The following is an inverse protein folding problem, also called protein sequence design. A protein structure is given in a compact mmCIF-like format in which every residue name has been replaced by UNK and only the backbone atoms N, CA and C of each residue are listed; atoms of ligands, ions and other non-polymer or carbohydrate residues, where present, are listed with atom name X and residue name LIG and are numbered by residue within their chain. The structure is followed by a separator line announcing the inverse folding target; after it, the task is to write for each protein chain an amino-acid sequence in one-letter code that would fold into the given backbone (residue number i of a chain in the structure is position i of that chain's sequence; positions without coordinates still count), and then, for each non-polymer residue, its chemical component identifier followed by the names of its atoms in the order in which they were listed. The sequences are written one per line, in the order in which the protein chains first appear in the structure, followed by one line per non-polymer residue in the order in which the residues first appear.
data_IF_093718878269
#
_entry.id   IF_093718878269
#
_cell.length_a   1.000
_cell.length_b   1.000
_cell.length_c   1.000
_cell.angle_alpha   90.00
_cell.angle_beta   90.00
_cell.angle_gamma   90.00
#
_symmetry.space_group_name_H-M   'P 1'
#
loop_
_entity.id
_entity.type
_entity.pdbx_description
1 polymer ?
#
# COMPACT_ATOMS: atom_id res chain seq x y z
N UNK A 1 -12.13 14.90 57.34
CA UNK A 1 -11.07 13.43 57.09
C UNK A 1 -11.93 12.33 56.24
N UNK A 2 -11.10 11.96 55.28
CA UNK A 2 -11.42 10.80 54.24
C UNK A 2 -10.80 9.62 54.48
N UNK A 3 -12.12 8.35 54.23
CA UNK A 3 -11.47 7.18 53.97
C UNK A 3 -10.54 6.54 52.70
N UNK A 4 -9.22 6.39 52.75
CA UNK A 4 -9.01 4.80 52.42
C UNK A 4 -9.02 4.83 50.43
N UNK A 5 -7.95 5.09 49.86
CA UNK A 5 -7.51 4.34 48.57
C UNK A 5 -8.01 3.36 48.45
N UNK A 6 -7.97 2.63 47.52
CA UNK A 6 -8.03 1.10 46.98
C UNK A 6 -7.59 0.93 45.33
N UNK A 7 -6.60 0.72 45.49
CA UNK A 7 -5.47 0.33 43.85
C UNK A 7 -6.19 -0.84 43.19
N UNK A 8 -6.06 -0.21 42.08
CA UNK A 8 -6.21 -0.64 40.41
C UNK A 8 -5.41 -1.28 40.37
N UNK A 9 -5.36 -2.98 40.63
CA UNK A 9 -4.11 -4.03 39.55
C UNK A 9 -4.87 -4.34 38.06
N UNK A 10 -4.17 -3.97 37.34
CA UNK A 10 -4.05 -4.39 35.55
C UNK A 10 -3.46 -5.50 35.86
N UNK A 11 -4.27 -6.68 35.15
CA UNK A 11 -3.38 -7.86 34.93
C UNK A 11 -3.41 -7.76 33.32
N UNK A 12 -2.56 -7.88 32.89
CA UNK A 12 -1.86 -8.80 31.80
C UNK A 12 -1.23 -10.11 31.52
N UNK A 13 -2.46 -11.01 31.09
CA UNK A 13 -2.30 -12.19 30.49
C UNK A 13 -1.82 -11.84 29.27
N UNK A 14 -0.46 -12.69 29.13
CA UNK A 14 0.28 -12.91 27.93
C UNK A 14 -0.03 -14.49 27.98
N UNK A 15 -0.64 -14.93 26.73
CA UNK A 15 -0.75 -15.69 26.05
C UNK A 15 0.54 -16.24 25.48
N UNK A 16 1.39 -16.89 25.94
CA UNK A 16 2.77 -17.57 25.04
C UNK A 16 2.02 -18.83 24.35
N UNK A 17 2.31 -18.99 23.27
CA UNK A 17 2.09 -19.89 22.18
C UNK A 17 3.54 -20.30 21.95
N UNK A 18 3.84 -21.60 22.08
CA UNK A 18 4.77 -22.26 21.70
C UNK A 18 4.99 -22.94 20.24
N UNK A 19 5.87 -22.98 19.55
CA UNK A 19 5.66 -23.91 18.30
C UNK A 19 7.31 -23.88 17.70
N UNK A 20 7.54 -25.11 18.49
CA UNK A 20 8.83 -25.58 17.80
C UNK A 20 9.32 -25.94 16.55
N UNK A 21 9.92 -25.47 15.66
CA UNK A 21 10.25 -26.23 14.33
C UNK A 21 11.91 -25.79 13.79
N UNK A 22 12.69 -27.16 13.61
CA UNK A 22 13.31 -27.45 13.79
C UNK A 22 14.05 -27.11 11.88
N UNK A 23 15.44 -26.51 12.53
CA UNK A 23 16.19 -26.33 11.21
C UNK A 23 16.94 -27.30 10.37
N UNK A 24 16.30 -27.75 9.25
CA UNK A 24 17.35 -28.48 7.71
C UNK A 24 18.76 -27.56 7.97
N UNK A 25 19.68 -27.91 7.46
CA UNK A 25 21.12 -27.28 6.71
C UNK A 25 20.35 -26.98 5.22
N UNK A 26 21.18 -26.17 4.47
CA UNK A 26 21.22 -26.35 2.88
C UNK A 26 22.76 -26.42 2.85
N UNK A 27 23.03 -26.84 1.88
CA UNK A 27 24.96 -27.16 1.61
C UNK A 27 24.84 -25.93 0.26
N UNK A 28 25.93 -25.60 0.21
CA UNK A 28 26.29 -24.10 -1.06
C UNK A 28 26.30 -25.52 -2.46
N UNK A 29 26.32 -24.54 -3.44
CA UNK A 29 26.69 -25.08 -4.81
C UNK A 29 28.28 -24.37 -5.33
N UNK A 30 28.87 -25.06 -5.36
CA UNK A 30 30.07 -25.54 -5.82
C UNK A 30 29.88 -24.71 -7.64
N UNK A 31 30.85 -23.35 -7.95
CA UNK A 31 31.80 -23.22 -8.83
C UNK A 31 30.83 -23.51 -10.77
N UNK A 32 30.53 -22.32 -11.33
CA UNK A 32 30.67 -21.89 -12.23
C UNK A 32 32.03 -22.38 -13.70
N UNK A 33 31.71 -23.37 -14.47
CA UNK A 33 32.04 -23.53 -15.60
C UNK A 33 31.58 -23.20 -16.99
N UNK A 34 32.52 -22.42 -17.87
CA UNK A 34 32.80 -21.57 -19.12
C UNK A 34 31.37 -22.42 -19.83
N UNK A 35 30.95 -21.95 -20.91
CA UNK A 35 31.80 -21.35 -21.79
C UNK A 35 31.27 -20.10 -22.73
N UNK A 36 32.07 -19.07 -23.22
CA UNK A 36 31.68 -18.45 -24.89
C UNK A 36 32.61 -17.35 -25.11
N UNK A 37 33.54 -17.74 -26.05
CA UNK A 37 33.92 -17.23 -27.36
C UNK A 37 34.02 -15.80 -27.06
N UNK A 38 35.59 -15.77 -27.00
CA UNK A 38 36.13 -14.41 -27.59
C UNK A 38 36.63 -14.47 -29.18
N UNK A 39 36.77 -13.26 -29.88
CA UNK A 39 37.51 -12.95 -31.17
C UNK A 39 39.10 -12.13 -30.27
N UNK A 40 40.31 -12.92 -31.60
CA UNK A 40 41.47 -12.30 -31.33
C UNK A 40 41.60 -10.73 -31.61
N UNK A 41 42.72 -10.39 -30.66
CA UNK A 41 43.52 -9.36 -31.52
C UNK A 41 44.86 -9.54 -31.28
N UNK A 42 45.92 -9.13 -31.93
CA UNK A 42 47.54 -9.68 -32.13
C UNK A 42 48.25 -8.93 -31.36
N UNK A 43 49.73 -9.19 -31.31
CA UNK A 43 50.73 -8.89 -30.46
C UNK A 43 51.84 -7.71 -30.96
N UNK A 44 52.67 -6.70 -29.54
CA UNK A 44 53.37 -6.23 -29.90
C UNK A 44 54.43 -6.44 -28.70
N UNK A 45 55.33 -7.36 -28.83
CA UNK A 45 56.69 -6.91 -28.44
C UNK A 45 57.14 -6.04 -27.44
N UNK A 46 58.59 -6.43 -26.86
CA UNK A 46 59.79 -5.57 -26.66
C UNK A 46 59.81 -5.85 -24.83
N UNK A 47 60.72 -5.96 -24.24
CA UNK A 47 61.76 -6.41 -24.02
C UNK A 47 62.44 -6.93 -22.82
N UNK A 48 63.22 -7.70 -22.47
CA UNK A 48 64.63 -8.08 -21.64
C UNK A 48 64.79 -7.49 -20.31
N UNK A 49 65.31 -8.55 -20.03
CA UNK A 49 66.54 -7.93 -19.02
C UNK A 49 66.73 -9.61 -17.70
N UNK A 50 67.15 -10.30 -17.49
CA UNK A 50 68.75 -10.80 -17.44
C UNK A 50 68.69 -10.72 -16.03
N UNK A 51 68.43 -11.66 -15.30
CA UNK A 51 69.66 -12.44 -14.69
C UNK A 51 69.67 -14.04 -13.93
N UNK A 52 70.81 -15.00 -14.01
CA UNK A 52 70.64 -16.09 -13.83
C UNK A 52 71.22 -15.52 -12.27
N UNK A 53 71.71 -16.77 -11.21
CA UNK A 53 71.62 -17.74 -11.35
C UNK A 53 71.76 -18.47 -10.27
N UNK A 54 72.01 -19.68 -9.17
CA UNK A 54 72.90 -20.55 -8.78
C UNK A 54 72.36 -20.53 -7.03
N UNK A 55 71.56 -21.57 -6.69
CA UNK A 55 72.16 -23.02 -5.77
C UNK A 55 72.18 -22.78 -4.36
N UNK A 56 71.49 -23.51 -3.97
CA UNK A 56 72.05 -24.34 -2.12
C UNK A 56 71.56 -23.91 -1.06
N UNK A 57 70.82 -24.52 -0.52
CA UNK A 57 70.46 -25.49 0.76
C UNK A 57 71.25 -24.30 1.51
N UNK A 58 69.90 -24.71 2.85
CA UNK A 58 70.23 -24.50 4.46
C UNK A 58 69.12 -23.39 5.49
N UNK A 59 68.66 -24.96 5.42
CA UNK A 59 68.49 -24.40 7.46
C UNK A 59 67.74 -23.23 7.90
N UNK A 60 66.58 -23.28 8.33
CA UNK A 60 65.94 -22.92 9.50
C UNK A 60 66.79 -21.54 10.22
N UNK A 61 65.22 -20.42 10.24
CA UNK A 61 65.32 -19.55 11.05
C UNK A 61 64.46 -18.50 11.20
N UNK A 62 62.74 -18.84 11.98
CA UNK A 62 62.24 -17.68 12.81
C UNK A 62 61.62 -16.85 11.94
N UNK A 63 60.14 -16.66 11.00
CA UNK A 63 60.33 -15.32 10.79
C UNK A 63 59.05 -14.80 11.87
N UNK A 64 59.18 -13.93 12.56
CA UNK A 64 58.33 -12.96 13.14
C UNK A 64 57.50 -12.35 12.05
N UNK A 65 56.10 -12.51 12.08
CA UNK A 65 55.20 -12.33 11.89
C UNK A 65 54.85 -10.82 12.48
N UNK A 66 54.89 -9.86 12.25
CA UNK A 66 54.15 -8.89 12.73
C UNK A 66 52.75 -8.43 12.21
N UNK A 67 51.79 -8.89 13.53
CA UNK A 67 50.26 -8.85 13.53
C UNK A 67 49.73 -7.15 13.40
N UNK A 68 48.70 -6.52 11.86
CA UNK A 68 48.31 -5.65 12.06
C UNK A 68 47.30 -5.00 12.95
N UNK A 69 47.39 -4.70 14.39
CA UNK A 69 46.30 -4.66 15.25
C UNK A 69 45.09 -3.84 14.05
N UNK A 70 44.57 -4.40 13.64
CA UNK A 70 42.68 -3.86 13.56
C UNK A 70 42.16 -3.80 14.98
N UNK A 71 41.68 -2.84 15.36
CA UNK A 71 41.29 -2.23 16.78
C UNK A 71 39.87 -3.07 16.76
N UNK A 72 39.94 -4.18 17.33
CA UNK A 72 38.31 -4.79 17.86
C UNK A 72 38.09 -4.10 19.34
N UNK A 73 37.80 -3.10 19.32
CA UNK A 73 36.68 -2.58 20.17
C UNK A 73 35.54 -3.07 20.72
N UNK A 74 35.11 -4.15 19.65
CA UNK A 74 33.80 -5.44 19.98
C UNK A 74 34.13 -6.92 19.96
N UNK A 75 34.95 -7.24 20.48
CA UNK A 75 35.87 -8.91 20.50
C UNK A 75 34.98 -9.44 21.85
N UNK A 76 34.70 -9.22 22.74
CA UNK A 76 33.47 -9.41 23.93
C UNK A 76 32.17 -9.54 23.14
N UNK A 77 31.97 -8.98 22.27
CA UNK A 77 30.16 -8.97 22.33
C UNK A 77 30.13 -10.62 21.04
N UNK A 78 29.07 -10.96 21.58
CA UNK A 78 28.64 -12.44 20.53
C UNK A 78 28.12 -11.51 19.03
N UNK A 79 28.34 -13.00 18.40
CA UNK A 79 27.75 -12.04 17.13
C UNK A 79 26.43 -11.46 16.81
N UNK A 80 25.65 -11.76 17.88
CA UNK A 80 24.56 -11.76 17.71
C UNK A 80 23.74 -10.05 18.32
N UNK A 81 24.08 -10.13 19.16
CA UNK A 81 24.53 -8.55 19.79
C UNK A 81 25.18 -7.22 19.06
N UNK A 82 26.28 -7.82 18.21
CA UNK A 82 26.89 -6.95 17.23
C UNK A 82 25.80 -6.73 16.01
N UNK A 83 25.34 -7.43 15.43
CA UNK A 83 24.16 -7.48 14.69
C UNK A 83 23.22 -6.71 15.01
N UNK A 84 22.86 -6.68 16.39
CA UNK A 84 21.79 -5.82 17.09
C UNK A 84 21.97 -4.15 17.64
N UNK A 85 23.27 -4.56 17.78
CA UNK A 85 23.94 -2.87 18.20
C UNK A 85 24.24 -1.98 16.50
N UNK A 86 24.53 -2.63 15.43
CA UNK A 86 24.36 -2.75 14.10
C UNK A 86 23.09 -1.86 13.91
N UNK A 87 22.36 -2.68 14.10
CA UNK A 87 20.45 -2.45 13.44
C UNK A 87 20.33 -0.90 14.59
N UNK A 88 20.64 -1.32 15.67
CA UNK A 88 20.04 0.04 16.42
C UNK A 88 20.74 1.80 16.08
N UNK A 89 21.94 0.74 15.47
CA UNK A 89 22.85 2.48 15.12
C UNK A 89 22.80 2.99 13.99
N UNK A 90 23.06 2.20 12.90
CA UNK A 90 22.67 2.02 11.58
C UNK A 90 21.21 2.28 11.06
N UNK A 91 20.74 1.02 11.36
CA UNK A 91 19.06 0.90 10.40
C UNK A 91 18.66 1.78 11.01
N UNK A 92 18.50 1.62 12.51
CA UNK A 92 17.05 2.23 13.73
C UNK A 92 17.42 4.26 13.36
N UNK A 93 18.15 4.61 12.88
CA UNK A 93 18.21 6.16 13.22
C UNK A 93 17.66 6.85 11.71
N UNK A 94 18.12 6.09 10.25
CA UNK A 94 17.42 6.54 9.45
C UNK A 94 16.06 5.60 9.22
N UNK A 95 15.66 4.72 9.41
CA UNK A 95 14.19 4.59 9.62
C UNK A 95 13.18 5.32 10.55
N UNK A 96 13.76 5.49 11.74
CA UNK A 96 13.65 6.63 12.55
C UNK A 96 13.13 7.55 11.81
N UNK A 97 14.19 8.41 11.74
CA UNK A 97 14.06 9.39 10.83
C UNK A 97 12.73 9.79 9.88
N UNK A 98 12.74 8.26 8.62
CA UNK A 98 11.59 8.32 7.60
C UNK A 98 10.45 8.06 8.51
N UNK A 99 10.03 7.13 9.44
CA UNK A 99 8.96 6.87 10.15
C UNK A 99 8.47 7.93 10.73
N UNK A 100 9.45 9.30 11.55
CA UNK A 100 8.86 10.76 11.80
C UNK A 100 8.86 11.62 11.04
N UNK A 101 9.60 12.01 9.92
CA UNK A 101 9.51 12.85 8.68
C UNK A 101 7.93 12.24 7.87
N UNK A 102 7.99 11.21 7.47
CA UNK A 102 7.03 11.19 5.91
C UNK A 102 5.74 11.02 7.08
N UNK A 103 5.01 10.46 8.00
CA UNK A 103 3.55 10.28 8.31
C UNK A 103 3.34 11.40 9.47
N UNK A 104 4.50 12.39 10.20
CA UNK A 104 4.35 13.53 10.89
C UNK A 104 4.94 14.43 10.52
N UNK A 105 4.25 15.51 11.05
CA UNK A 105 5.23 16.81 10.83
C UNK A 105 5.11 18.23 11.52
N UNK A 106 5.90 18.32 11.96
CA UNK A 106 6.29 19.53 13.36
C UNK A 106 6.07 21.26 12.28
N UNK A 107 4.57 21.71 12.30
CA UNK A 107 4.64 22.51 11.71
C UNK A 107 4.31 24.23 12.62
N UNK A 108 4.75 25.44 12.54
CA UNK A 108 4.59 26.69 12.62
C UNK A 108 3.23 26.97 12.30
N UNK A 109 2.41 27.68 13.61
CA UNK A 109 1.24 28.57 13.13
C UNK A 109 1.38 29.75 13.40
N UNK A 110 1.42 30.69 12.17
CA UNK A 110 1.44 32.29 12.47
C UNK A 110 -0.07 32.65 11.84
N UNK A 111 -0.18 33.78 13.03
CA UNK A 111 -1.39 34.43 12.33
C UNK A 111 -2.53 34.30 13.23
N UNK A 112 -3.45 35.24 13.17
CA UNK A 112 -4.62 35.03 14.24
C UNK A 112 -6.09 34.49 14.03
N UNK A 113 -5.91 33.40 12.95
CA UNK A 113 -6.73 32.79 12.02
C UNK A 113 -7.53 31.99 12.67
N UNK A 114 -7.03 31.30 13.49
CA UNK A 114 -7.75 30.28 14.44
C UNK A 114 -7.44 30.29 16.25
N UNK A 115 -6.93 31.67 16.26
CA UNK A 115 -7.35 32.41 17.79
C UNK A 115 -8.93 32.13 17.83
N UNK A 116 -9.24 31.72 19.69
CA UNK A 116 -8.44 31.21 20.77
C UNK A 116 -7.60 30.00 20.65
N UNK A 117 -7.90 29.31 20.08
CA UNK A 117 -7.71 27.65 19.61
C UNK A 117 -5.84 27.58 19.42
N UNK A 118 -5.35 28.32 18.02
CA UNK A 118 -4.11 28.51 17.95
C UNK A 118 -4.01 29.82 18.47
N UNK A 119 -2.13 30.32 18.83
CA UNK A 119 -1.66 31.28 18.73
C UNK A 119 -3.18 32.77 19.31
N UNK A 120 -3.10 32.32 20.86
CA UNK A 120 -4.14 32.74 21.07
C UNK A 120 -3.61 34.50 21.98
N UNK A 121 -1.99 34.93 22.03
CA UNK A 121 -1.47 35.81 22.32
C UNK A 121 -1.13 36.80 21.28
N UNK A 122 -1.78 36.32 20.35
CA UNK A 122 -1.50 37.19 18.99
C UNK A 122 -1.59 38.66 19.03
N UNK A 123 -2.95 39.06 19.99
CA UNK A 123 -3.16 40.73 19.71
C UNK A 123 -2.22 41.07 20.74
N UNK A 124 -1.59 40.14 21.93
CA UNK A 124 -1.37 40.95 23.07
C UNK A 124 0.09 41.65 23.00
N UNK A 125 0.76 41.24 21.45
CA UNK A 125 1.92 42.56 21.26
C UNK A 125 3.06 41.69 22.26
N UNK A 126 2.77 41.28 23.21
CA UNK A 126 3.94 40.39 24.06
C UNK A 126 4.76 39.09 22.79
N UNK A 127 5.74 39.12 23.08
CA UNK A 127 6.79 38.13 22.23
C UNK A 127 6.11 37.24 21.31
N UNK A 128 6.22 37.68 20.09
CA UNK A 128 5.72 37.28 18.97
C UNK A 128 5.78 35.20 19.24
N UNK A 129 5.22 34.55 19.92
CA UNK A 129 5.41 33.23 20.13
C UNK A 129 4.64 32.49 19.44
N UNK A 130 4.93 31.35 18.35
CA UNK A 130 4.57 31.03 17.14
C UNK A 130 3.84 29.16 18.05
N UNK A 131 2.81 29.21 18.50
CA UNK A 131 2.28 27.87 18.36
C UNK A 131 2.95 27.22 17.32
N UNK A 132 3.25 25.57 17.66
CA UNK A 132 4.04 24.36 17.07
C UNK A 132 2.78 23.71 16.90
N UNK A 133 2.16 22.88 16.31
CA UNK A 133 1.48 22.16 15.91
C UNK A 133 1.99 20.54 15.39
N UNK A 134 1.41 19.56 15.59
CA UNK A 134 2.09 18.02 15.00
C UNK A 134 0.73 17.49 13.79
N UNK A 135 1.41 17.60 12.58
CA UNK A 135 0.41 17.33 11.74
C UNK A 135 0.38 16.11 11.57
N UNK A 136 -0.21 15.30 11.34
CA UNK A 136 -0.31 13.85 10.76
C UNK A 136 -0.70 14.28 9.38
N UNK A 137 0.05 14.10 8.22
CA UNK A 137 0.12 13.57 7.05
C UNK A 137 -0.87 12.80 6.39
N UNK A 138 -1.60 12.63 5.73
CA UNK A 138 -2.76 12.23 4.66
C UNK A 138 -1.14 11.33 3.51
N UNK A 139 -1.17 9.80 3.93
CA UNK A 139 -0.31 9.19 3.04
C UNK A 139 -1.25 9.03 1.95
N UNK A 140 -1.00 9.24 0.57
CA UNK A 140 -1.34 8.69 -0.74
C UNK A 140 -1.42 7.12 -1.02
N UNK A 141 -2.00 6.11 -1.36
CA UNK A 141 -2.01 4.58 -1.44
C UNK A 141 -1.13 4.21 -2.23
N UNK A 142 -0.20 5.24 -3.18
CA UNK A 142 0.07 4.83 -4.44
C UNK A 142 1.78 5.21 -4.42
N UNK A 143 2.10 4.68 -3.24
CA UNK A 143 3.83 4.10 -2.86
C UNK A 143 3.37 3.00 -3.22
N UNK A 144 4.69 2.48 -4.53
CA UNK A 144 4.72 1.30 -4.21
C UNK A 144 5.81 0.67 -3.63
N UNK A 145 5.83 -0.59 -2.64
CA UNK A 145 6.48 -1.30 -1.28
C UNK A 145 5.95 -1.34 -0.05
N UNK A 146 5.38 -0.41 0.67
CA UNK A 146 5.21 -0.60 1.74
C UNK A 146 3.35 -0.01 1.83
N UNK A 147 2.48 -1.05 1.65
CA UNK A 147 0.97 -1.31 2.32
C UNK A 147 1.17 -1.74 3.25
N UNK A 148 1.18 -0.89 4.56
CA UNK A 148 -0.10 -0.80 5.54
C UNK A 148 -0.92 -0.63 4.86
N UNK A 149 -2.17 -1.14 4.78
CA UNK A 149 -3.78 -0.83 4.49
C UNK A 149 -4.19 0.30 5.64
N UNK A 150 -3.37 1.60 5.10
CA UNK A 150 -3.85 2.88 6.32
C UNK A 150 -5.47 2.88 5.93
N UNK A 151 -6.07 3.00 7.03
CA UNK A 151 -7.56 3.24 6.50
C UNK A 151 -7.66 4.34 5.55
N UNK A 152 -8.89 4.38 4.61
CA UNK A 152 -8.90 6.05 4.54
C UNK A 152 -8.75 7.06 5.13
N UNK A 153 -8.11 8.09 5.07
CA UNK A 153 -8.88 9.10 6.00
C UNK A 153 -10.17 9.77 5.96
N UNK A 154 -10.77 9.38 6.99
CA UNK A 154 -12.01 10.02 6.81
C UNK A 154 -12.06 11.35 7.62
N UNK A 155 -12.09 12.60 6.66
CA UNK A 155 -12.35 14.06 7.02
C UNK A 155 -13.54 14.27 8.05
N UNK A 156 -13.41 14.25 9.37
CA UNK A 156 -15.10 14.45 10.07
C UNK A 156 -14.81 16.06 10.53
N UNK A 157 -16.07 16.17 11.03
CA UNK A 157 -16.41 17.50 11.82
C UNK A 157 -15.58 17.72 12.99
N UNK A 158 -15.81 19.46 12.77
CA UNK A 158 -14.52 19.65 13.81
C UNK A 158 -13.25 19.46 14.18
N UNK A 159 -12.50 18.65 13.13
CA UNK A 159 -11.72 18.56 12.89
C UNK A 159 -10.53 19.67 12.10
N UNK A 160 -9.27 19.58 12.91
CA UNK A 160 -8.37 20.76 12.42
C UNK A 160 -7.44 20.27 11.14
N UNK A 161 -7.30 20.82 9.75
CA UNK A 161 -6.89 20.31 8.45
C UNK A 161 -5.72 21.62 8.48
N UNK A 162 -4.76 20.87 7.27
CA UNK A 162 -3.39 22.11 7.19
C UNK A 162 -3.73 21.30 5.65
N UNK A 163 -3.64 22.57 4.70
CA UNK A 163 -3.95 22.42 3.44
C UNK A 163 -3.38 23.72 2.83
N UNK A 164 -3.10 23.12 1.14
CA UNK A 164 -2.72 24.16 0.44
C UNK A 164 -4.08 25.14 0.20
N UNK A 165 -3.55 26.51 -0.13
CA UNK A 165 -4.74 27.66 -0.01
C UNK A 165 -5.07 27.50 -1.53
N UNK A 166 -6.42 27.61 -1.74
CA UNK A 166 -6.97 27.57 -2.80
C UNK A 166 -6.40 28.88 -4.58
N UNK A 167 -6.50 29.94 -3.04
CA UNK A 167 -5.93 31.40 -3.99
C UNK A 167 -4.66 31.63 -4.27
N UNK A 168 -3.61 30.73 -3.56
CA UNK A 168 -2.09 30.43 -3.95
C UNK A 168 -1.54 29.60 -2.94
N UNK A 169 -1.10 28.52 -4.36
CA UNK A 169 -0.65 27.15 -3.68
C UNK A 169 0.38 27.08 -2.80
N UNK A 170 1.53 28.22 -3.00
CA UNK A 170 2.84 28.00 -2.33
C UNK A 170 2.39 28.26 -0.88
N UNK A 171 1.51 29.15 -0.57
CA UNK A 171 1.17 28.90 0.79
C UNK A 171 -0.02 28.02 1.53
N UNK A 172 0.54 27.63 3.09
CA UNK A 172 -0.19 26.31 3.45
C UNK A 172 -0.89 27.36 4.88
N UNK A 173 -2.30 26.83 4.72
CA UNK A 173 -3.59 27.68 5.66
C UNK A 173 -3.93 26.29 7.05
N UNK A 174 -3.81 26.66 7.91
CA UNK A 174 -4.32 25.49 9.24
C UNK A 174 -6.16 26.30 9.29
N UNK A 175 -7.25 25.62 9.44
CA UNK A 175 -8.67 25.30 9.44
C UNK A 175 -9.05 24.38 10.26
N UNK A 176 -10.53 24.66 10.57
CA UNK A 176 -10.95 24.24 11.05
C UNK A 176 -12.36 23.51 9.97
N UNK A 177 -12.27 21.57 10.01
CA UNK A 177 -13.25 21.23 9.36
C UNK A 177 -14.69 21.53 9.60
N UNK A 178 -15.29 22.64 9.66
CA UNK A 178 -17.36 22.67 9.58
C UNK A 178 -18.28 21.91 9.16
N UNK A 179 -17.64 21.90 7.64
CA UNK A 179 -18.80 20.69 7.31
C UNK A 179 -18.22 19.63 5.94
N UNK A 180 -18.80 18.60 6.09
CA UNK A 180 -18.20 17.43 5.07
C UNK A 180 -19.24 16.87 4.18
N UNK A 181 -18.81 16.41 3.02
CA UNK A 181 -19.81 15.92 1.75
C UNK A 181 -21.35 15.90 2.50
N UNK A 182 -22.43 16.31 1.87
CA UNK A 182 -23.65 16.03 2.09
C UNK A 182 -23.96 17.18 3.34
N UNK A 183 -23.04 17.76 3.98
CA UNK A 183 -23.81 19.06 4.90
C UNK A 183 -24.46 20.06 4.40
N UNK A 184 -25.73 20.91 4.85
CA UNK A 184 -25.72 22.29 3.86
C UNK A 184 -25.55 23.44 5.18
N UNK A 185 -24.37 24.33 4.50
CA UNK A 185 -23.98 25.34 4.96
C UNK A 185 -24.62 26.60 4.97
N UNK A 186 -24.93 27.10 6.15
CA UNK A 186 -25.22 28.87 5.77
C UNK A 186 -24.07 29.34 5.98
N UNK A 187 -23.26 30.02 5.07
CA UNK A 187 -22.40 31.12 4.88
C UNK A 187 -22.88 32.24 5.63
N UNK A 188 -20.98 32.68 5.98
CA UNK A 188 -21.45 34.10 6.94
C UNK A 188 -21.22 35.44 5.41
N UNK A 189 -21.95 36.73 5.99
CA UNK A 189 -21.80 37.54 4.87
C UNK A 189 -20.57 38.04 4.15
N UNK A 190 -21.06 38.53 3.46
CA UNK A 190 -20.02 38.41 2.00
C UNK A 190 -19.62 37.30 1.39
N UNK A 191 -20.00 35.76 1.34
CA UNK A 191 -19.71 35.04 0.46
C UNK A 191 -19.70 35.08 -0.86
N UNK A 192 -19.05 35.24 -1.81
CA UNK A 192 -19.67 35.52 -3.42
C UNK A 192 -20.59 34.66 -3.83
N UNK A 193 -21.24 33.40 -3.28
CA UNK A 193 -22.10 32.66 -3.65
C UNK A 193 -23.97 33.03 -2.80
N UNK A 194 -23.63 34.38 -2.67
CA UNK A 194 -24.75 34.42 -1.70
C UNK A 194 -24.68 34.21 -0.67
N UNK A 195 -26.14 34.45 0.13
CA UNK A 195 -26.77 34.30 1.32
C UNK A 195 -27.70 32.80 1.52
N UNK A 196 -27.75 32.47 0.13
CA UNK A 196 -27.98 30.62 0.12
C UNK A 196 -27.36 29.89 0.81
N UNK A 197 -27.75 29.10 1.41
CA UNK A 197 -27.18 27.25 1.87
C UNK A 197 -26.59 26.77 1.01
N UNK A 198 -25.22 26.63 1.30
CA UNK A 198 -24.26 25.79 0.50
C UNK A 198 -24.17 24.45 0.49
N UNK A 199 -24.36 23.42 -0.18
CA UNK A 199 -24.30 22.21 -0.08
C UNK A 199 -22.70 21.48 -0.44
N UNK A 200 -22.22 21.23 0.59
CA UNK A 200 -20.89 20.63 0.35
C UNK A 200 -20.81 19.43 -0.33
N UNK A 201 -20.17 19.49 -1.65
CA UNK A 201 -20.14 18.74 -2.97
C UNK A 201 -19.17 17.21 -2.74
N UNK A 202 -19.39 16.31 -3.28
CA UNK A 202 -18.01 15.18 -3.11
C UNK A 202 -16.81 15.67 -2.96
N UNK A 203 -15.93 15.00 -2.13
CA UNK A 203 -14.82 14.95 -1.86
C UNK A 203 -14.28 16.47 -1.92
N UNK A 204 -14.91 17.38 -1.23
CA UNK A 204 -14.99 18.18 -0.99
C UNK A 204 -14.90 18.77 0.62
N UNK A 205 -15.08 20.19 0.86
CA UNK A 205 -15.14 20.14 2.45
C UNK A 205 -15.20 21.42 2.74
N UNK A 206 -16.42 22.06 3.95
CA UNK A 206 -16.14 23.47 4.40
C UNK A 206 -15.09 23.72 5.22
N UNK A 207 -14.39 24.27 5.64
CA UNK A 207 -13.46 24.94 6.55
C UNK A 207 -13.23 26.23 7.35
N UNK A 208 -13.35 26.56 8.26
CA UNK A 208 -13.13 27.88 8.82
C UNK A 208 -12.23 28.18 9.54
N UNK A 209 -11.64 29.49 9.88
CA UNK A 209 -11.35 29.58 10.96
C UNK A 209 -12.02 29.76 12.12
N UNK A 210 -11.09 30.02 13.33
CA UNK A 210 -12.16 30.04 14.55
C UNK A 210 -11.86 31.55 15.09
N UNK A 211 -11.08 32.34 14.58
CA UNK A 211 -10.97 34.09 14.74
C UNK A 211 -11.76 34.90 14.20
N UNK A 212 -11.73 35.83 14.48
CA UNK A 212 -12.54 37.24 14.19
C UNK A 212 -12.55 37.66 12.57
N UNK A 213 -11.03 37.73 11.84
CA UNK A 213 -10.72 37.71 10.59
C UNK A 213 -10.10 36.65 9.76
N UNK A 214 -10.47 35.83 9.14
CA UNK A 214 -10.34 34.96 8.60
C UNK A 214 -10.02 34.53 7.02
N UNK A 215 -9.52 33.93 6.22
CA UNK A 215 -9.58 34.00 5.05
C UNK A 215 -9.90 32.73 4.88
N UNK A 216 -11.03 32.06 4.67
CA UNK A 216 -11.65 30.52 4.59
C UNK A 216 -12.69 30.40 3.64
N UNK A 217 -13.48 29.52 3.82
CA UNK A 217 -14.13 28.88 3.20
C UNK A 217 -15.42 29.85 2.81
N UNK A 218 -15.88 30.82 3.86
CA UNK A 218 -16.62 32.25 3.33
C UNK A 218 -16.09 32.99 2.55
N UNK A 219 -14.85 32.93 2.04
CA UNK A 219 -14.41 33.67 0.80
C UNK A 219 -14.69 33.24 -0.61
N UNK A 220 -13.75 31.58 -0.28
CA UNK A 220 -13.39 31.10 -1.87
C UNK A 220 -14.71 29.49 -1.94
N UNK A 221 -15.24 28.89 -0.77
CA UNK A 221 -16.50 28.26 -1.08
C UNK A 221 -15.54 27.32 -0.13
N UNK A 222 -16.27 25.91 -0.27
CA UNK A 222 -16.09 24.32 0.13
C UNK A 222 -14.92 24.13 -1.42
N UNK A 223 -13.22 23.26 0.14
CA UNK A 223 -12.04 23.20 -0.87
C UNK A 223 -11.92 21.72 -1.25
N UNK A 224 -11.44 20.92 -2.08
CA UNK A 224 -10.95 19.84 -2.67
C UNK A 224 -10.15 19.16 -1.12
N UNK A 225 -10.65 17.95 -0.66
CA UNK A 225 -10.10 17.16 0.05
C UNK A 225 -8.53 16.83 -0.05
N UNK A 226 -8.24 16.38 -1.68
CA UNK A 226 -7.09 16.70 -2.11
C UNK A 226 -5.76 17.67 -2.20
N UNK A 227 -6.59 18.61 -1.54
CA UNK A 227 -5.29 20.05 -1.33
C UNK A 227 -5.26 19.76 0.09
N UNK A 228 -5.71 18.59 1.52
CA UNK A 228 -5.73 18.80 2.56
C UNK A 228 -3.49 17.94 2.65
N UNK A 229 -3.18 18.65 3.28
CA UNK A 229 -1.94 17.65 3.51
C UNK A 229 -1.73 16.81 4.80
N UNK A 230 -2.55 16.88 5.57
CA UNK A 230 -2.99 16.43 6.82
C UNK A 230 -3.53 17.33 8.21
N UNK A 231 -3.92 16.01 8.94
CA UNK A 231 -4.85 16.53 10.41
C UNK A 231 -3.44 16.95 11.57
N UNK A 232 -4.45 18.29 12.37
CA UNK A 232 -3.34 18.63 13.37
C UNK A 232 -3.95 17.21 14.70
N UNK A 233 -3.04 17.01 14.96
CA UNK A 233 -3.13 16.02 16.77
C UNK A 233 -3.02 16.62 17.54
N UNK A 234 -1.74 17.32 18.13
CA UNK A 234 -0.93 17.72 18.94
C UNK A 234 -0.90 19.33 18.47
N UNK A 235 -0.83 20.05 19.79
CA UNK A 235 0.06 21.10 19.98
C UNK A 235 0.93 21.40 21.33
N UNK A 236 2.01 22.13 20.56
CA UNK A 236 2.67 23.18 21.66
C UNK A 236 2.43 24.58 22.09
N UNK A 237 2.29 24.98 22.91
CA UNK A 237 2.03 26.29 23.07
C UNK A 237 3.82 26.86 23.86
N UNK A 238 4.48 28.01 23.32
CA UNK A 238 5.69 28.62 23.39
C UNK A 238 6.12 28.23 25.17
N UNK A 239 5.00 28.53 26.13
CA UNK A 239 5.42 28.73 27.23
C UNK A 239 5.09 27.15 27.88
N UNK A 240 4.79 26.39 26.92
CA UNK A 240 4.13 24.87 27.99
C UNK A 240 5.20 24.10 27.01
N UNK A 241 5.82 23.12 28.17
CA UNK A 241 6.83 22.20 27.47
C UNK A 241 6.45 20.78 27.34
N UNK A 242 5.03 20.65 27.75
CA UNK A 242 4.55 19.11 26.72
C UNK A 242 3.13 19.42 26.19
N UNK A 243 3.03 18.12 25.02
CA UNK A 243 1.88 18.26 23.83
C UNK A 243 0.56 18.69 24.54
N UNK A 244 -0.50 19.29 24.02
CA UNK A 244 -1.56 19.56 24.34
C UNK A 244 -2.69 18.54 23.07
N UNK A 245 -3.47 17.16 23.29
CA UNK A 245 -4.19 16.67 22.57
C UNK A 245 -5.10 17.64 22.16
N UNK A 246 -5.47 18.23 21.36
CA UNK A 246 -7.14 18.16 20.48
C UNK A 246 -8.24 17.82 20.67
N UNK A 247 -9.17 17.54 21.63
CA UNK A 247 -10.28 17.11 21.49
C UNK A 247 -11.06 17.50 20.75
N UNK A 248 -10.91 17.27 18.99
CA UNK A 248 -11.69 17.84 18.12
C UNK A 248 -13.36 17.62 18.38
N UNK A 249 -14.05 16.67 19.23
CA UNK A 249 -15.30 16.46 18.90
C UNK A 249 -15.67 17.15 19.84
N UNK A 250 -15.68 17.20 20.98
CA UNK A 250 -16.34 18.07 22.02
C UNK A 250 -16.08 19.87 22.13
N UNK A 251 -14.94 20.18 21.01
CA UNK A 251 -14.55 21.43 20.67
C UNK A 251 -16.28 22.55 20.38
N UNK A 252 -16.18 23.82 21.34
CA UNK A 252 -17.50 24.47 20.34
C UNK A 252 -16.37 25.36 19.31
N UNK A 253 -17.05 25.83 18.14
CA UNK A 253 -16.32 26.41 17.62
C UNK A 253 -17.82 27.50 16.37
N UNK A 254 -17.39 28.56 15.79
CA UNK A 254 -18.41 30.04 15.43
C UNK A 254 -19.50 28.78 15.00
N UNK A 255 -19.32 28.26 13.70
CA UNK A 255 -20.31 27.55 13.13
C UNK A 255 -21.16 26.73 14.11
N UNK A 256 -20.60 26.05 14.91
CA UNK A 256 -21.02 25.17 15.70
C UNK A 256 -22.47 25.45 16.82
N UNK A 257 -22.09 27.08 17.39
CA UNK A 257 -22.62 28.10 17.87
C UNK A 257 -23.89 28.28 17.69
N UNK A 258 -23.63 28.91 16.08
CA UNK A 258 -24.35 29.73 15.53
C UNK A 258 -25.56 28.76 14.92
N UNK A 259 -24.99 27.39 14.83
CA UNK A 259 -26.47 26.11 14.02
C UNK A 259 -25.82 26.25 12.86
N UNK A 260 -25.20 26.83 12.01
CA UNK A 260 -25.02 26.86 10.69
C UNK A 260 -25.20 26.12 9.66
N UNK A 261 -25.12 25.29 10.47
CA UNK A 261 -24.63 23.61 9.43
C UNK A 261 -25.52 22.70 9.95
N UNK A 262 -26.52 22.13 8.42
CA UNK A 262 -27.55 20.82 9.26
C UNK A 262 -26.28 20.23 8.17
N UNK A 263 -26.21 18.57 9.28
CA UNK A 263 -25.42 17.57 9.07
C UNK A 263 -26.44 16.33 7.61
N UNK A 264 -25.46 16.24 7.04
CA UNK A 264 -25.92 15.19 6.14
C UNK A 264 -27.12 15.35 5.04
N UNK A 265 -27.47 16.35 5.65
CA UNK A 265 -29.11 16.50 4.51
C UNK A 265 -29.31 16.05 2.79
N UNK A 266 -27.90 15.72 2.38
CA UNK A 266 -28.00 15.33 0.88
C UNK A 266 -27.07 14.77 0.92
N UNK A 267 -27.96 13.03 1.03
CA UNK A 267 -26.90 11.91 0.90
C UNK A 267 -26.01 11.70 -0.48
N UNK A 268 -26.46 12.25 -1.60
CA UNK A 268 -26.15 11.86 -2.98
C UNK A 268 -24.76 12.89 -2.74
N UNK A 269 -24.25 13.71 -2.30
CA UNK A 269 -23.52 15.06 -2.94
C UNK A 269 -22.44 13.53 -1.83
N UNK A 270 -21.96 12.67 -0.71
CA UNK A 270 -21.48 11.66 -0.59
C UNK A 270 -20.76 10.60 -1.20
N UNK A 271 -21.51 10.37 -2.58
CA UNK A 271 -21.25 9.33 -3.57
C UNK A 271 -20.14 10.06 -4.58
N UNK A 272 -19.75 9.37 -5.23
CA UNK A 272 -18.84 9.90 -6.20
C UNK A 272 -19.79 9.72 -7.59
N UNK A 273 -19.56 11.27 -7.97
CA UNK A 273 -20.25 11.84 -9.44
C UNK A 273 -20.31 10.57 -10.44
N UNK A 274 -19.02 9.66 -10.54
CA UNK A 274 -18.84 8.59 -11.61
C UNK A 274 -19.95 7.69 -11.16
N UNK A 275 -19.52 7.09 -9.75
CA UNK A 275 -20.57 5.97 -9.45
C UNK A 275 -22.30 6.50 -9.96
N UNK A 276 -22.74 7.76 -9.31
CA UNK A 276 -24.02 8.24 -10.06
C UNK A 276 -24.54 7.51 -11.32
N UNK A 277 -23.02 8.31 -11.91
CA UNK A 277 -23.62 8.25 -13.73
C UNK A 277 -24.01 6.70 -13.84
N UNK A 278 -23.01 6.11 -13.19
CA UNK A 278 -22.82 4.59 -13.69
C UNK A 278 -24.14 3.67 -13.39
N UNK A 279 -24.54 4.09 -11.95
CA UNK A 279 -25.67 3.84 -11.42
C UNK A 279 -27.07 3.89 -12.31
N UNK A 280 -27.21 4.93 -12.76
CA UNK A 280 -28.07 5.64 -13.50
C UNK A 280 -28.08 5.07 -15.04
N UNK A 281 -27.30 4.73 -15.32
CA UNK A 281 -27.06 3.62 -16.37
C UNK A 281 -27.69 2.28 -16.50
N UNK A 282 -27.63 2.22 -15.69
CA UNK A 282 -28.39 0.47 -15.15
C UNK A 282 -30.10 0.79 -15.09
N UNK A 283 -30.05 1.66 -14.28
CA UNK A 283 -31.72 1.79 -13.69
C UNK A 283 -32.19 2.77 -15.09
N UNK A 284 -31.84 3.69 -15.95
CA UNK A 284 -32.40 4.24 -17.09
C UNK A 284 -32.66 2.99 -18.16
N UNK A 285 -31.93 1.69 -18.09
CA UNK A 285 -32.19 0.75 -18.75
C UNK A 285 -31.00 0.86 -20.25
N UNK A 286 -30.24 1.98 -20.18
CA UNK A 286 -29.10 1.74 -21.03
C UNK A 286 -28.15 0.60 -21.12
N UNK A 287 -27.72 0.16 -19.98
CA UNK A 287 -27.07 -1.02 -19.62
C UNK A 287 -27.93 -2.78 -19.79
N UNK A 288 -29.08 -2.51 -19.99
CA UNK A 288 -30.04 -3.48 -20.22
C UNK A 288 -30.22 -3.75 -21.85
N UNK A 289 -30.06 -2.45 -22.48
CA UNK A 289 -29.91 -2.44 -24.04
C UNK A 289 -28.24 -3.41 -24.45
N UNK A 290 -27.15 -2.37 -23.54
CA UNK A 290 -26.00 -3.14 -23.89
C UNK A 290 -25.98 -4.48 -23.97
N UNK A 291 -26.85 -5.16 -22.72
CA UNK A 291 -26.84 -6.58 -22.70
C UNK A 291 -27.73 -7.50 -23.25
N UNK A 292 -28.68 -6.89 -23.93
CA UNK A 292 -28.98 -7.55 -25.08
C UNK A 292 -28.11 -7.51 -26.22
N UNK A 293 -27.40 -6.40 -26.62
CA UNK A 293 -26.54 -6.73 -27.73
C UNK A 293 -25.10 -7.32 -27.36
N UNK A 294 -24.90 -7.69 -26.23
CA UNK A 294 -23.56 -9.44 -25.79
C UNK A 294 -24.36 -10.52 -26.10
N UNK A 295 -25.92 -10.60 -25.51
CA UNK A 295 -26.53 -11.69 -26.12
C UNK A 295 -26.33 -12.16 -27.46
N UNK A 296 -27.24 -11.18 -28.24
CA UNK A 296 -26.97 -11.06 -30.07
C UNK A 296 -25.69 -11.33 -30.47
N UNK A 297 -25.00 -10.65 -30.16
CA UNK A 297 -23.53 -10.86 -30.57
C UNK A 297 -22.59 -11.67 -29.37
N UNK A 298 -22.74 -12.67 -28.73
CA UNK A 298 -22.06 -13.48 -28.10
C UNK A 298 -21.07 -14.12 -28.65
N UNK A 299 -21.27 -14.71 -29.74
CA UNK A 299 -20.46 -15.45 -30.72
C UNK A 299 -19.09 -14.55 -31.08
N UNK A 300 -19.22 -13.54 -31.34
CA UNK A 300 -18.17 -12.39 -31.83
C UNK A 300 -17.56 -11.83 -29.98
N UNK A 301 -17.87 -11.93 -29.46
CA UNK A 301 -17.21 -11.50 -28.20
C UNK A 301 -15.89 -11.37 -28.14
N UNK A 302 -15.21 -12.73 -28.28
CA UNK A 302 -13.99 -13.28 -28.43
C UNK A 302 -13.16 -12.69 -29.26
N UNK A 303 -13.68 -12.30 -30.78
CA UNK A 303 -13.40 -11.55 -31.65
C UNK A 303 -12.63 -10.17 -31.73
N UNK A 304 -13.78 -9.66 -31.13
CA UNK A 304 -14.30 -8.01 -30.68
C UNK A 304 -12.71 -7.80 -29.39
N UNK A 305 -12.43 -8.67 -28.69
CA UNK A 305 -11.51 -9.09 -28.09
C UNK A 305 -10.04 -8.48 -28.22
N UNK A 306 -10.17 -9.18 -29.31
CA UNK A 306 -8.97 -9.32 -29.82
C UNK A 306 -8.38 -7.50 -30.09
N UNK A 307 -9.34 -6.27 -30.14
CA UNK A 307 -8.99 -5.08 -30.32
C UNK A 307 -8.75 -4.38 -28.86
N UNK A 308 -7.32 -4.21 -28.73
CA UNK A 308 -7.15 -3.44 -27.47
C UNK A 308 -8.30 -2.44 -25.95
N UNK A 309 -8.55 -1.60 -27.13
CA UNK A 309 -9.61 -0.36 -26.93
C UNK A 309 -11.47 -1.36 -26.40
N UNK A 310 -11.66 -2.04 -27.44
CA UNK A 310 -12.69 -2.86 -26.94
C UNK A 310 -12.41 -3.61 -25.77
N UNK A 311 -11.53 -4.67 -25.27
CA UNK A 311 -11.29 -4.81 -24.71
C UNK A 311 -11.10 -4.21 -23.34
N UNK A 312 -11.04 -3.09 -23.18
CA UNK A 312 -10.86 -2.26 -22.24
C UNK A 312 -12.44 -1.92 -22.33
N UNK A 313 -13.16 -1.44 -23.23
CA UNK A 313 -14.51 -1.30 -23.02
C UNK A 313 -15.41 -2.44 -22.31
N UNK A 314 -15.16 -3.86 -22.88
CA UNK A 314 -15.77 -4.75 -21.97
C UNK A 314 -15.80 -5.27 -20.37
N UNK A 315 -14.26 -5.13 -20.50
CA UNK A 315 -13.73 -4.92 -19.13
C UNK A 315 -14.24 -4.09 -17.44
N UNK A 316 -14.37 -2.38 -18.19
CA UNK A 316 -15.05 -1.55 -17.87
C UNK A 316 -16.41 -1.72 -17.44
N UNK A 317 -17.11 -2.49 -18.39
CA UNK A 317 -18.59 -2.50 -18.46
C UNK A 317 -18.65 -3.35 -17.20
N UNK A 318 -17.83 -4.40 -17.42
CA UNK A 318 -17.94 -5.96 -16.30
C UNK A 318 -17.01 -5.37 -14.85
N UNK A 319 -16.48 -4.27 -14.44
CA UNK A 319 -16.14 -3.59 -13.80
C UNK A 319 -17.63 -2.72 -12.96
N UNK A 320 -17.82 -1.59 -13.90
CA UNK A 320 -18.93 -1.51 -13.37
C UNK A 320 -20.69 -2.32 -13.06
N UNK A 321 -20.50 -3.15 -13.87
CA UNK A 321 -21.68 -4.35 -13.21
C UNK A 321 -21.34 -4.97 -11.72
N UNK A 322 -19.98 -4.78 -11.91
CA UNK A 322 -19.48 -5.78 -10.35
C UNK A 322 -19.77 -5.22 -8.90
N UNK A 323 -19.47 -3.63 -9.42
CA UNK A 323 -19.54 -2.22 -8.18
C UNK A 323 -20.77 -2.20 -7.97
N UNK A 324 -22.11 -2.09 -9.56
CA UNK A 324 -23.73 -2.16 -8.80
C UNK A 324 -24.22 -3.62 -8.42
N UNK A 325 -23.74 -4.63 -8.51
CA UNK A 325 -24.31 -5.92 -8.38
C UNK A 325 -23.83 -5.70 -6.58
N UNK A 326 -22.56 -5.37 -6.19
CA UNK A 326 -22.34 -5.21 -4.86
C UNK A 326 -22.89 -4.45 -4.20
N UNK A 327 -23.97 -3.37 -5.07
CA UNK A 327 -24.52 -2.15 -4.29
C UNK A 327 -25.52 -3.14 -3.62
N UNK A 328 -26.34 -4.14 -4.18
CA UNK A 328 -27.32 -4.95 -4.31
C UNK A 328 -29.09 -4.07 -4.58
N UNK A 329 -28.67 -3.25 -5.08
CA UNK A 329 -30.31 -2.53 -5.73
C UNK A 329 -31.34 -3.33 -6.73
N UNK A 330 -32.53 -3.21 -6.26
CA UNK A 330 -33.32 -4.04 -6.62
C UNK A 330 -33.50 -4.05 -7.67
N UNK A 331 -33.62 -3.24 -8.54
CA UNK A 331 -34.14 -2.31 -9.88
C UNK A 331 -32.85 -2.99 -11.03
N UNK A 332 -31.23 -2.59 -10.66
CA UNK A 332 -30.60 -2.68 -11.51
C UNK A 332 -29.71 -4.08 -11.09
N UNK A 333 -29.97 -4.87 -10.15
CA UNK A 333 -29.16 -6.51 -9.75
C UNK A 333 -29.36 -6.95 -11.26
N UNK A 334 -30.24 -7.52 -11.39
CA UNK A 334 -30.92 -8.49 -12.73
C UNK A 334 -30.15 -8.57 -13.57
N UNK A 335 -29.83 -7.09 -14.06
CA UNK A 335 -29.14 -6.56 -15.33
C UNK A 335 -27.64 -6.68 -15.27
N UNK A 336 -27.23 -5.81 -13.88
CA UNK A 336 -25.67 -6.15 -13.40
C UNK A 336 -25.29 -7.54 -13.47
N UNK A 337 -26.13 -8.68 -12.82
CA UNK A 337 -25.77 -9.94 -13.01
C UNK A 337 -25.99 -10.72 -14.26
N UNK A 338 -26.83 -9.99 -15.06
CA UNK A 338 -26.43 -10.45 -16.60
C UNK A 338 -24.90 -10.08 -17.14
N UNK A 339 -24.66 -8.99 -17.09
CA UNK A 339 -23.67 -8.29 -17.83
C UNK A 339 -22.50 -9.43 -17.54
N UNK A 340 -22.63 -9.45 -15.87
CA UNK A 340 -21.16 -9.92 -15.15
C UNK A 340 -20.97 -11.56 -15.38
N UNK A 341 -21.86 -12.46 -16.20
CA UNK A 341 -21.83 -13.44 -16.22
C UNK A 341 -21.45 -13.49 -17.55
N UNK A 342 -22.27 -12.88 -18.91
CA UNK A 342 -22.05 -12.79 -20.35
C UNK A 342 -20.09 -12.49 -20.46
N UNK A 343 -19.96 -11.20 -19.94
CA UNK A 343 -18.91 -10.90 -19.77
C UNK A 343 -17.66 -12.03 -19.39
N UNK A 344 -17.63 -12.32 -18.10
CA UNK A 344 -17.31 -13.57 -17.63
C UNK A 344 -16.86 -14.89 -18.38
N UNK A 345 -17.88 -15.13 -19.17
CA UNK A 345 -17.68 -16.52 -20.06
C UNK A 345 -16.84 -15.67 -21.10
N UNK A 346 -17.49 -14.64 -21.48
CA UNK A 346 -16.41 -14.25 -23.05
C UNK A 346 -14.99 -14.52 -22.32
N UNK A 347 -14.76 -13.65 -21.23
CA UNK A 347 -13.00 -13.61 -20.96
C UNK A 347 -12.79 -15.19 -20.32
N UNK A 348 -13.04 -15.73 -20.02
CA UNK A 348 -12.91 -17.45 -19.90
C UNK A 348 -12.07 -17.94 -21.58
N UNK A 349 -13.25 -18.15 -21.74
CA UNK A 349 -13.56 -18.55 -23.54
C UNK A 349 -11.75 -17.79 -24.30
N UNK A 350 -11.44 -16.90 -23.83
CA UNK A 350 -9.96 -16.20 -24.36
C UNK A 350 -9.03 -16.53 -23.20
N UNK A 351 -9.07 -17.66 -22.09
CA UNK A 351 -8.13 -17.66 -21.35
C UNK A 351 -7.81 -16.52 -20.26
N UNK A 352 -8.87 -15.87 -19.85
CA UNK A 352 -8.51 -14.92 -18.75
C UNK A 352 -9.57 -15.66 -17.53
N UNK A 353 -9.26 -14.77 -16.78
CA UNK A 353 -10.45 -14.79 -15.14
C UNK A 353 -11.39 -14.19 -15.68
N UNK A 354 -12.46 -14.70 -14.47
CA UNK A 354 -13.77 -13.81 -15.41
C UNK A 354 -14.11 -12.31 -14.57
N UNK A 355 -12.68 -11.71 -13.97
CA UNK A 355 -12.85 -10.04 -14.38
C UNK A 355 -11.69 -9.90 -14.94
N UNK A 356 -11.42 -10.49 -16.10
CA UNK A 356 -10.36 -10.09 -17.42
C UNK A 356 -9.17 -9.74 -16.54
N UNK A 357 -8.86 -10.20 -15.97
CA UNK A 357 -7.61 -10.17 -15.58
C UNK A 357 -6.57 -11.13 -16.37
N UNK A 358 -6.10 -11.37 -16.39
CA UNK A 358 -4.43 -12.67 -16.48
C UNK A 358 -4.44 -13.48 -15.66
N UNK A 359 -4.50 -14.64 -15.80
CA UNK A 359 -4.76 -15.79 -15.01
C UNK A 359 -3.17 -16.07 -14.24
N UNK A 360 -3.15 -15.97 -13.42
CA UNK A 360 -1.95 -16.16 -12.68
C UNK A 360 -1.08 -17.45 -13.82
N UNK A 361 0.25 -17.42 -13.50
CA UNK A 361 0.38 -18.67 -14.06
C UNK A 361 0.06 -19.64 -13.21
N UNK A 362 -0.38 -21.05 -14.07
CA UNK A 362 -0.57 -22.00 -13.31
C UNK A 362 0.59 -22.63 -12.40
N UNK A 363 0.45 -22.31 -11.25
CA UNK A 363 1.78 -22.94 -10.29
C UNK A 363 1.72 -24.45 -10.94
N UNK A 364 1.92 -25.09 -11.41
CA UNK A 364 1.93 -26.59 -11.09
C UNK A 364 2.39 -26.85 -9.98
N UNK A 365 1.43 -27.81 -8.98
CA UNK A 365 1.86 -28.14 -8.00
C UNK A 365 3.09 -28.66 -7.73
N UNK A 366 3.80 -28.14 -6.78
CA UNK A 366 5.52 -28.74 -7.53
C UNK A 366 5.63 -30.27 -6.97
N UNK A 367 5.92 -31.06 -7.87
CA UNK A 367 5.71 -32.28 -7.72
C UNK A 367 6.18 -32.94 -6.33
N UNK A 368 5.65 -33.43 -5.92
CA UNK A 368 5.81 -33.67 -4.12
C UNK A 368 7.42 -34.82 -4.17
N UNK A 369 8.40 -34.46 -3.72
CA UNK A 369 9.62 -35.25 -3.58
C UNK A 369 9.19 -36.70 -3.66
N UNK A 370 8.28 -36.88 -3.05
CA UNK A 370 7.65 -38.62 -3.16
C UNK A 370 7.18 -38.94 -4.65
N UNK A 371 6.45 -37.80 -5.24
CA UNK A 371 5.91 -38.24 -6.53
C UNK A 371 6.68 -38.85 -7.33
N UNK A 372 7.78 -37.82 -7.18
CA UNK A 372 8.90 -37.35 -8.26
C UNK A 372 9.98 -38.96 -7.79
N UNK A 373 10.08 -39.50 -6.13
CA UNK A 373 10.81 -40.86 -5.96
C UNK A 373 10.11 -42.22 -7.09
N UNK A 374 8.32 -41.85 -6.69
CA UNK A 374 7.55 -42.83 -6.99
C UNK A 374 7.93 -43.01 -8.92
N UNK A 375 7.92 -41.75 -9.60
CA UNK A 375 8.11 -42.16 -10.81
C UNK A 375 9.05 -42.54 -11.47
N UNK A 376 10.58 -41.88 -10.99
CA UNK A 376 11.71 -42.90 -11.27
C UNK A 376 11.86 -43.89 -10.70
N UNK A 377 10.65 -44.69 -9.23
CA UNK A 377 10.85 -46.18 -9.41
C UNK A 377 10.18 -47.07 -10.41
N UNK A 378 9.03 -46.18 -10.88
CA UNK A 378 8.06 -46.66 -11.82
C UNK A 378 9.30 -46.99 -13.22
N UNK A 379 9.70 -46.22 -13.37
CA UNK A 379 10.98 -46.00 -14.60
C UNK A 379 11.59 -46.71 -14.62
N UNK A 380 12.26 -47.29 -13.80
CA UNK A 380 13.78 -48.59 -13.26
C UNK A 380 13.11 -49.44 -13.03
N UNK A 381 11.66 -49.72 -12.53
CA UNK A 381 10.75 -51.17 -12.91
C UNK A 381 10.51 -51.51 -14.07
N UNK A 382 9.80 -50.74 -14.89
CA UNK A 382 10.15 -50.79 -16.35
C UNK A 382 10.82 -51.01 -17.19
N UNK A 383 11.73 -50.59 -16.97
CA UNK A 383 13.31 -50.80 -17.96
C UNK A 383 14.22 -52.38 -17.16
N UNK A 384 13.66 -52.47 -16.06
CA UNK A 384 14.34 -53.61 -15.83
C UNK A 384 13.61 -55.13 -15.49
N UNK A 385 11.91 -54.81 -15.82
CA UNK A 385 11.24 -56.05 -16.22
C UNK A 385 11.59 -56.72 -17.39
N UNK A 386 12.21 -58.23 -17.41
CA UNK A 386 12.30 -58.52 -18.08
C UNK A 386 11.22 -58.77 -19.07
N UNK A 387 11.22 -58.73 -20.77
CA UNK A 387 10.53 -59.22 -21.45
C UNK A 387 10.57 -60.30 -21.65
N UNK A 388 9.15 -61.39 -21.49
CA UNK A 388 8.74 -62.36 -21.67
C UNK A 388 9.37 -62.57 -22.84
N UNK A 389 9.69 -63.34 -23.05
CA UNK A 389 10.00 -64.53 -24.42
C UNK A 389 8.81 -65.24 -24.43
N UNK A 390 8.08 -64.84 -25.71
CA UNK A 390 6.82 -66.18 -25.37
C UNK A 390 8.13 -67.39 -26.71
N UNK A 391 8.09 -68.08 -25.82
CA UNK A 391 8.29 -69.71 -25.75
C UNK A 391 7.04 -69.90 -26.94
N UNK A 392 7.13 -69.58 -28.23
CA UNK A 392 6.21 -70.44 -29.20
C UNK A 392 6.44 -72.18 -29.03
N UNK A 393 5.86 -72.84 -28.76
CA UNK A 393 6.08 -74.42 -28.37
C UNK A 393 5.85 -74.73 -29.87
N UNK A 394 6.85 -75.06 -30.61
CA UNK A 394 6.47 -76.04 -32.03
C UNK A 394 6.15 -77.39 -31.48
N UNK A 395 5.37 -77.86 -32.12
CA UNK A 395 4.87 -79.51 -32.07
C UNK A 395 5.69 -80.55 -32.49
N UNK A 396 5.93 -81.41 -31.84
CA UNK A 396 6.95 -82.44 -31.73
C UNK A 396 6.01 -83.52 -32.98
N UNK A 397 6.53 -83.76 -34.30
CA UNK A 397 6.06 -85.16 -34.90
C UNK A 397 7.33 -86.43 -35.38
N UNK A 398 6.68 -87.36 -34.39
CA UNK A 398 6.65 -88.33 -35.57
C UNK A 398 8.04 -89.08 -35.77
N UNK A 399 8.46 -90.33 -35.46
CA UNK A 399 8.82 -91.44 -36.20
C UNK A 399 10.41 -91.89 -35.38
N UNK A 400 10.88 -92.95 -34.65
CA UNK A 400 10.53 -94.56 -35.11
C UNK A 400 11.39 -95.44 -34.83
N UNK A 401 11.20 -96.67 -34.54
CA UNK A 401 11.60 -97.31 -34.24
C UNK A 401 13.25 -98.12 -33.17
N UNK A 402 13.81 -99.35 -32.52
CA UNK A 402 13.31 -100.59 -32.89
C UNK A 402 12.88 -101.45 -31.97
#
# INVERSE_FOLDING_TARGET
MPPASRGLQIAFRFVRYASKTSNPKIPKPLARLKEKVAPQLTPRRADTSYQEGHNSSGNQRSGQQNSKTRWSFFSWITPTHRLWIWRLFFIGPPVGFVILHFPLEVMRVTGPSMSPLLNADYESGLFSAYDRILVQKVMFPDRPGARPTLPRWQVKRGQLVVFYAPHDPEKVAVKRVVGVPGDRIKPREGYPGGDEPVVVPYNHIWVEGDGNTTLDSNAYGPISQNLVIGFVRLMWKPWLNWPVSIDWEHHDYPAKKYRRVEEDVVHQAKLDPNQISNSEAFTNGVAARELEAMRKFRDQLPTRMMNEQNFHKLRYMYAQAKEEFELQNPKSTEVAQGIMEELGNAFESVGLARDGNRLPPAIMPAETEQEVKQRKLKEYLERNTPKEVKNDCVPAMGYLTA
#
